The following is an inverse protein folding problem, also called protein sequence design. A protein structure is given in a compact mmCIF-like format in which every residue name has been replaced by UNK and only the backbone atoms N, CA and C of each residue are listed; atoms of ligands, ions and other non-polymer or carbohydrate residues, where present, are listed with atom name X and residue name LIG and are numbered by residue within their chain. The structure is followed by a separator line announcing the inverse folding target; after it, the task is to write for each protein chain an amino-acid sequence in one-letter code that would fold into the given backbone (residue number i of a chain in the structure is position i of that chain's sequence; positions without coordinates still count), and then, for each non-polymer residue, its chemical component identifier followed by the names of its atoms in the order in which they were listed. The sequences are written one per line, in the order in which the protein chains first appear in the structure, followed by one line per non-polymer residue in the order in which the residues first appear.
data_IF_409739328603
#
_entry.id   IF_409739328603
#
_cell.length_a   1.000
_cell.length_b   1.000
_cell.length_c   1.000
_cell.angle_alpha   90.00
_cell.angle_beta   90.00
_cell.angle_gamma   90.00
#
_symmetry.space_group_name_H-M   'P 1'
#
loop_
_entity.id
_entity.type
_entity.pdbx_description
1 polymer ?
#
# COMPACT_ATOMS: atom_id res chain seq x y z
N UNK A 1 2.22 -3.69 -25.93
CA UNK A 1 3.33 -3.11 -24.75
C UNK A 1 2.36 -2.64 -23.39
N UNK A 2 1.37 -2.00 -23.70
CA UNK A 2 0.42 -1.28 -22.95
C UNK A 2 -0.12 -2.24 -21.76
N UNK A 3 -0.39 -3.24 -22.21
CA UNK A 3 -1.09 -4.33 -21.98
C UNK A 3 -0.16 -5.14 -20.67
N UNK A 4 0.97 -5.30 -20.95
CA UNK A 4 2.15 -5.66 -19.82
C UNK A 4 2.38 -4.93 -19.12
N UNK A 5 2.47 -3.93 -18.69
CA UNK A 5 2.39 -2.54 -18.04
C UNK A 5 1.47 -2.65 -16.74
N UNK A 6 0.32 -2.58 -17.32
CA UNK A 6 -1.05 -2.87 -16.68
C UNK A 6 -1.29 -3.82 -15.82
N UNK A 7 -0.36 -5.37 -16.48
CA UNK A 7 -0.33 -6.71 -15.61
C UNK A 7 0.44 -6.73 -14.28
N UNK A 8 1.61 -6.27 -14.50
CA UNK A 8 2.87 -6.30 -13.92
C UNK A 8 2.28 -5.12 -12.73
N UNK A 9 1.70 -3.88 -12.42
CA UNK A 9 1.12 -2.73 -11.37
C UNK A 9 0.36 -3.82 -10.85
N UNK A 10 -1.07 -4.71 -11.45
CA UNK A 10 -1.90 -5.18 -10.53
C UNK A 10 -1.06 -6.52 -9.76
N UNK A 11 -0.08 -7.23 -10.29
CA UNK A 11 1.05 -8.35 -9.52
C UNK A 11 1.72 -8.00 -8.11
N UNK A 12 2.07 -6.21 -8.29
CA UNK A 12 2.93 -5.83 -7.49
C UNK A 12 1.88 -5.13 -6.34
N UNK A 13 0.51 -4.91 -6.75
CA UNK A 13 -0.52 -4.45 -6.06
C UNK A 13 -1.00 -5.90 -4.73
N UNK A 14 -1.22 -6.94 -5.55
CA UNK A 14 -1.31 -8.12 -4.63
C UNK A 14 -0.18 -8.90 -3.85
N UNK A 15 1.04 -8.71 -4.58
CA UNK A 15 2.39 -8.85 -3.65
C UNK A 15 2.18 -8.37 -2.21
N UNK A 16 1.87 -6.68 -2.28
CA UNK A 16 1.71 -6.21 -1.26
C UNK A 16 0.53 -6.04 -0.08
N UNK A 17 -0.45 -6.55 -0.85
CA UNK A 17 -1.89 -6.96 -0.08
C UNK A 17 -1.44 -8.09 0.90
N UNK A 18 -0.30 -9.15 0.42
CA UNK A 18 -0.08 -10.18 0.82
C UNK A 18 0.95 -10.15 2.04
N UNK A 19 1.79 -9.51 2.02
CA UNK A 19 3.17 -8.87 2.60
C UNK A 19 2.42 -7.97 3.71
N UNK A 20 1.47 -7.24 3.83
CA UNK A 20 0.64 -6.42 5.07
C UNK A 20 -0.24 -7.32 5.85
N UNK A 21 -0.74 -8.73 5.19
CA UNK A 21 -1.01 -9.48 6.21
C UNK A 21 -0.64 -10.31 7.09
N UNK A 22 0.75 -10.20 6.76
CA UNK A 22 1.63 -11.20 7.57
C UNK A 22 2.44 -10.65 8.92
N UNK A 23 1.83 -9.25 8.79
CA UNK A 23 2.19 -8.67 10.16
C UNK A 23 2.12 -7.71 10.46
N UNK A 24 0.23 -7.05 10.29
CA UNK A 24 -0.65 -6.39 10.69
C UNK A 24 -1.96 -6.78 10.65
N UNK A 25 -2.97 -6.07 11.61
CA UNK A 25 -3.94 -6.78 11.76
C UNK A 25 -5.29 -6.15 10.98
N UNK A 26 -6.09 -6.99 10.39
CA UNK A 26 -7.01 -6.48 9.28
C UNK A 26 -7.12 -5.20 9.42
N UNK A 27 -7.67 -4.33 10.31
CA UNK A 27 -7.92 -2.82 10.18
C UNK A 27 -6.48 -1.82 10.10
N UNK A 28 -5.36 -2.43 10.18
CA UNK A 28 -3.78 -1.05 9.92
C UNK A 28 -3.65 -1.89 8.56
N UNK A 29 -3.91 -3.20 7.69
CA UNK A 29 -3.88 -3.32 6.65
C UNK A 29 -4.59 -2.57 5.97
N UNK A 30 -5.75 -2.20 6.24
CA UNK A 30 -6.73 -1.41 5.49
C UNK A 30 -6.15 0.04 5.41
N UNK A 31 -5.74 0.35 6.47
CA UNK A 31 -5.42 1.98 6.34
C UNK A 31 -3.85 2.23 5.78
N UNK A 32 -3.71 1.25 5.94
CA UNK A 32 -2.47 1.27 4.68
C UNK A 32 -2.47 1.20 3.52
N UNK A 33 -3.21 0.27 2.74
CA UNK A 33 -3.61 0.21 1.42
C UNK A 33 -4.58 1.86 1.35
N UNK A 34 -5.31 2.04 2.01
CA UNK A 34 -5.72 3.32 1.74
C UNK A 34 -5.00 4.80 1.31
N UNK A 35 -4.28 4.48 1.87
CA UNK A 35 -3.45 5.56 2.00
C UNK A 35 -1.95 5.46 0.53
N UNK A 36 -1.76 4.22 0.66
CA UNK A 36 -0.80 3.81 -0.64
C UNK A 36 -1.08 3.63 -1.76
N UNK A 37 -2.16 3.33 -2.50
CA UNK A 37 -2.73 3.63 -3.05
C UNK A 37 -3.52 4.15 -4.12
N UNK A 38 -3.29 5.55 -3.22
CA UNK A 38 -3.44 6.66 -3.32
C UNK A 38 -2.37 7.69 -3.93
N UNK A 39 -2.49 8.05 -4.96
CA UNK A 39 -0.84 8.97 -4.83
C UNK A 39 -1.15 9.93 -4.17
N UNK A 40 -2.21 10.95 -4.69
CA UNK A 40 -2.39 12.14 -4.08
C UNK A 40 -2.15 12.09 -3.00
N UNK A 41 -2.99 11.60 -1.96
CA UNK A 41 -2.90 10.94 -0.69
C UNK A 41 -1.93 10.67 -0.34
N UNK A 42 -1.03 10.25 -0.37
CA UNK A 42 0.55 9.54 -0.43
C UNK A 42 1.43 11.02 -0.36
N UNK A 43 1.83 11.48 -1.50
CA UNK A 43 2.76 12.51 -1.98
C UNK A 43 1.93 13.92 -1.12
N UNK A 44 0.90 14.02 -0.38
CA UNK A 44 1.19 14.93 0.55
C UNK A 44 0.71 14.80 2.16
N UNK A 45 1.22 13.26 2.51
CA UNK A 45 1.36 12.63 3.86
C UNK A 45 2.50 12.90 4.20
N UNK A 46 2.67 13.58 5.91
CA UNK A 46 4.27 13.81 6.27
C UNK A 46 4.28 12.33 6.41
N UNK A 47 5.86 12.22 6.03
CA UNK A 47 6.82 11.03 6.32
C UNK A 47 6.76 10.34 7.08
N UNK A 48 6.61 10.54 8.51
CA UNK A 48 6.43 10.41 10.08
C UNK A 48 5.18 9.58 10.23
N UNK A 49 3.73 10.74 9.73
CA UNK A 49 2.64 9.74 9.82
C UNK A 49 2.52 8.85 9.21
N UNK A 50 3.09 8.63 7.75
CA UNK A 50 3.23 6.97 7.08
C UNK A 50 3.63 6.03 7.95
N UNK A 51 5.20 6.29 8.15
CA UNK A 51 5.78 5.29 9.04
C UNK A 51 5.15 4.86 10.16
N UNK A 52 4.55 5.37 10.60
CA UNK A 52 3.39 5.55 12.19
C UNK A 52 2.72 4.48 11.85
N UNK A 53 1.86 4.73 10.61
CA UNK A 53 1.11 3.24 9.97
C UNK A 53 1.77 1.97 9.82
N UNK A 54 2.94 1.87 9.86
CA UNK A 54 3.73 0.60 9.95
C UNK A 54 4.57 0.27 11.51
N UNK A 55 3.78 0.54 12.59
CA UNK A 55 4.09 0.36 14.14
C UNK A 55 3.08 -0.79 14.75
N UNK A 56 3.88 -1.86 15.22
CA UNK A 56 2.95 -2.93 15.87
C UNK A 56 2.81 -2.70 17.28
#
# INVERSE_FOLDING_TARGET
MLAAVRMVFRKLVDKFKINLARQFPTRQQQRILEVSLDRARLEQMPVNEYLDLYVI
#
